data_IF_084529336546
#
_entry.id   IF_084529336546
#
_cell.length_a   1.000
_cell.length_b   1.000
_cell.length_c   1.000
_cell.angle_alpha   90.00
_cell.angle_beta   90.00
_cell.angle_gamma   90.00
#
_symmetry.space_group_name_H-M   'P 1'
#
loop_
_entity.id
_entity.type
_entity.pdbx_description
1 polymer ?
#
# COMPACT_ATOMS: atom_id res chain seq x y z
N UNK A 1 4.46 -19.18 3.44
CA UNK A 1 4.82 -18.09 2.47
C UNK A 1 6.01 -17.18 3.08
N UNK A 2 6.65 -16.76 1.71
CA UNK A 2 7.19 -15.70 2.23
C UNK A 2 6.71 -14.16 1.46
N UNK A 3 6.86 -13.24 1.52
CA UNK A 3 6.13 -11.35 1.70
C UNK A 3 7.00 -10.88 2.03
N UNK A 4 6.27 -9.39 0.90
CA UNK A 4 6.85 -8.23 1.93
C UNK A 4 6.13 -7.99 3.13
N UNK A 5 6.70 -7.43 3.91
CA UNK A 5 6.40 -6.93 5.20
C UNK A 5 6.79 -5.90 6.24
N UNK A 6 5.87 -4.93 6.06
CA UNK A 6 5.74 -3.72 6.43
C UNK A 6 6.20 -3.41 8.16
N UNK A 7 5.95 -4.62 9.19
CA UNK A 7 6.35 -4.69 10.49
C UNK A 7 7.94 -5.36 10.61
N UNK A 8 8.11 -6.31 9.70
CA UNK A 8 9.87 -6.10 9.50
C UNK A 8 10.77 -4.88 9.09
N UNK A 9 9.69 -4.51 7.82
CA UNK A 9 10.79 -3.32 7.40
C UNK A 9 10.40 -2.11 8.00
N UNK A 10 9.83 -1.60 9.18
CA UNK A 10 10.05 -0.85 10.31
C UNK A 10 10.52 -1.10 10.83
N UNK A 11 11.13 -2.33 11.32
CA UNK A 11 11.97 -2.63 12.36
C UNK A 11 13.44 -2.38 11.54
N UNK A 12 13.37 -2.50 10.13
CA UNK A 12 14.95 -2.39 9.32
C UNK A 12 15.14 -1.21 9.01
N UNK A 13 14.02 -0.53 9.21
CA UNK A 13 14.07 1.13 8.58
C UNK A 13 14.54 1.91 9.98
N UNK A 14 14.24 1.42 11.39
CA UNK A 14 13.87 2.41 12.50
C UNK A 14 12.89 3.39 12.34
N UNK A 15 11.95 3.79 11.58
CA UNK A 15 11.05 4.72 11.47
C UNK A 15 10.13 3.54 10.98
N UNK A 16 8.68 4.44 10.32
CA UNK A 16 7.54 4.44 9.98
C UNK A 16 7.43 4.83 8.51
N UNK A 17 7.99 5.64 8.12
CA UNK A 17 7.72 6.14 6.69
C UNK A 17 9.13 5.81 6.05
N UNK A 18 8.99 5.79 4.68
CA UNK A 18 9.53 5.08 3.73
C UNK A 18 9.91 6.49 2.47
N UNK A 19 11.36 6.58 2.14
CA UNK A 19 11.75 7.24 1.03
C UNK A 19 12.64 6.43 0.10
N UNK A 20 12.73 7.19 -0.43
CA UNK A 20 13.94 6.77 -2.21
C UNK A 20 14.99 6.58 -1.41
N UNK A 21 15.81 5.53 -2.16
CA UNK A 21 17.16 4.73 -1.39
C UNK A 21 16.57 3.57 -0.49
N UNK A 22 15.27 3.49 0.21
CA UNK A 22 14.95 2.64 1.60
C UNK A 22 14.99 1.19 0.55
N UNK A 23 15.39 0.05 1.35
CA UNK A 23 15.34 -1.21 0.60
C UNK A 23 13.69 -2.11 2.11
N UNK A 24 12.86 -2.03 1.31
CA UNK A 24 11.45 -2.89 2.13
C UNK A 24 11.72 -4.42 2.01
N UNK A 25 11.70 -5.03 3.38
CA UNK A 25 12.12 -6.44 3.02
C UNK A 25 11.04 -7.70 3.52
N UNK A 26 11.30 -8.97 3.19
CA UNK A 26 10.22 -9.79 3.59
C UNK A 26 10.01 -9.78 5.35
N UNK A 27 9.14 -10.95 5.44
CA UNK A 27 8.74 -11.41 6.97
C UNK A 27 10.24 -12.38 6.97
N UNK A 28 11.07 -12.38 6.60
CA UNK A 28 12.21 -13.18 6.80
C UNK A 28 13.84 -12.37 7.09
N UNK A 29 13.24 -10.98 6.94
CA UNK A 29 14.36 -10.18 6.81
C UNK A 29 15.09 -9.67 5.82
N UNK A 30 14.74 -10.29 4.79
CA UNK A 30 15.52 -10.28 3.69
C UNK A 30 14.99 -9.44 2.60
N UNK A 31 16.36 -8.41 1.95
CA UNK A 31 15.82 -7.71 1.12
C UNK A 31 14.47 -7.69 -0.29
N UNK A 32 13.73 -7.01 -0.49
CA UNK A 32 12.91 -7.80 -1.73
C UNK A 32 12.62 -6.13 -2.72
N UNK A 33 11.98 -5.07 -1.77
CA UNK A 33 11.90 -4.31 -3.02
C UNK A 33 12.80 -2.73 -2.46
N UNK A 34 13.05 -2.36 -3.08
CA UNK A 34 13.86 -1.03 -3.44
C UNK A 34 13.04 0.01 -3.95
N UNK A 35 13.20 1.35 -2.84
CA UNK A 35 12.41 2.59 -3.92
C UNK A 35 13.56 3.12 -4.45
N UNK A 36 13.59 3.03 -5.94
CA UNK A 36 14.81 3.41 -6.43
C UNK A 36 14.80 4.75 -6.75
N UNK A 37 12.99 5.54 -7.21
CA UNK A 37 12.84 6.79 -7.74
C UNK A 37 11.33 7.15 -7.41
N UNK A 38 10.89 8.34 -6.61
CA UNK A 38 9.90 8.72 -6.26
C UNK A 38 9.18 10.22 -6.90
N UNK A 39 8.52 10.55 -7.84
CA UNK A 39 8.58 11.95 -8.35
C UNK A 39 7.50 12.88 -7.23
N UNK A 40 7.02 12.01 -6.65
CA UNK A 40 5.96 12.39 -5.50
C UNK A 40 6.72 13.54 -4.19
N UNK A 41 5.76 13.74 -3.35
CA UNK A 41 6.65 14.31 -2.56
C UNK A 41 6.99 13.72 -1.34
N UNK A 42 7.07 12.22 -1.58
CA UNK A 42 7.36 11.01 -0.52
C UNK A 42 6.83 10.81 0.62
N UNK A 43 5.15 10.62 -0.06
CA UNK A 43 4.54 10.64 1.10
C UNK A 43 3.46 9.40 0.76
N UNK A 44 3.90 8.09 1.65
CA UNK A 44 3.52 6.57 1.46
C UNK A 44 3.04 6.22 3.01
N UNK A 45 2.14 5.34 2.99
CA UNK A 45 1.94 4.61 4.69
C UNK A 45 1.83 3.19 4.10
N UNK A 46 2.70 2.73 5.38
CA UNK A 46 3.22 1.11 5.87
C UNK A 46 2.56 0.76 7.44
N UNK A 47 1.57 1.64 7.47
CA UNK A 47 1.28 1.22 8.92
C UNK A 47 -0.57 0.51 9.05
N UNK A 48 -1.26 0.97 7.89
CA UNK A 48 -2.78 1.00 8.01
C UNK A 48 -2.99 -0.35 6.94
N UNK A 49 -3.53 -1.31 7.26
CA UNK A 49 -3.79 -2.42 6.63
C UNK A 49 -4.74 -1.94 5.53
N UNK A 50 -4.62 -3.03 4.49
CA UNK A 50 -5.96 -2.78 2.93
C UNK A 50 -7.55 -2.64 3.64
N UNK A 51 -7.78 -2.22 2.87
CA UNK A 51 -9.40 -1.81 3.04
C UNK A 51 -10.43 -3.23 3.13
N UNK A 52 -11.02 -3.74 3.46
CA UNK A 52 -11.70 -4.89 4.24
C UNK A 52 -13.26 -4.41 4.14
N UNK A 53 -14.30 -5.24 3.58
CA UNK A 53 -15.61 -5.53 4.14
C UNK A 53 -15.73 -4.71 5.12
N UNK A 54 -15.15 -5.07 6.43
CA UNK A 54 -15.63 -4.51 7.71
C UNK A 54 -15.23 -3.40 7.64
N UNK A 55 -14.26 -2.30 6.94
CA UNK A 55 -13.76 -1.20 7.21
C UNK A 55 -14.88 -0.63 6.11
N UNK A 56 -15.58 -1.10 5.59
CA UNK A 56 -16.44 -0.41 4.74
C UNK A 56 -18.52 -0.54 5.96
N UNK A 57 -17.75 -1.65 6.52
CA UNK A 57 -19.29 -1.21 7.23
C UNK A 57 -19.08 -0.10 8.29
N UNK A 58 -17.84 -0.21 8.73
CA UNK A 58 -17.82 0.58 10.27
C UNK A 58 -17.97 1.81 9.47
N UNK A 59 -17.50 2.03 8.42
CA UNK A 59 -17.70 3.79 7.63
C UNK A 59 -19.30 3.80 6.97
N UNK A 60 -20.38 2.87 7.53
CA UNK A 60 -21.56 3.43 7.20
C UNK A 60 -22.05 1.95 5.89
N UNK A 61 -20.88 1.58 5.15
CA UNK A 61 -21.83 0.69 3.95
C UNK A 61 -22.93 -0.64 3.81
N UNK A 62 -23.89 -0.55 3.41
CA UNK A 62 -25.18 -0.77 4.18
C UNK A 62 -25.16 -2.07 2.93
N UNK A 63 -24.26 -2.35 2.15
CA UNK A 63 -23.66 -3.48 1.06
C UNK A 63 -22.44 -4.13 0.62
N UNK A 64 -22.45 -4.68 0.28
CA UNK A 64 -21.07 -4.98 -0.26
C UNK A 64 -19.81 -3.55 -0.90
N UNK A 65 -19.49 -3.87 -1.08
CA UNK A 65 -18.06 -2.97 -1.20
C UNK A 65 -16.92 -3.02 -2.10
N UNK A 66 -16.11 -2.79 -2.91
CA UNK A 66 -15.54 -3.57 -3.38
C UNK A 66 -13.87 -3.15 -2.28
N UNK A 67 -13.11 -4.08 -2.00
CA UNK A 67 -12.15 -3.31 -1.30
C UNK A 67 -10.79 -4.13 -1.70
N UNK A 68 -9.66 -3.92 -0.79
CA UNK A 68 -8.01 -4.46 -1.66
C UNK A 68 -8.04 -5.47 -1.18
N UNK A 69 -8.19 -5.82 -0.30
CA UNK A 69 -8.31 -7.43 0.63
C UNK A 69 -9.01 -8.40 -0.45
N UNK A 70 -10.14 -7.86 -1.19
CA UNK A 70 -10.52 -9.03 -2.28
C UNK A 70 -10.11 -8.76 -2.86
N UNK A 71 -9.88 -7.50 -3.62
CA UNK A 71 -8.55 -7.48 -5.01
C UNK A 71 -7.54 -8.45 -4.84
N UNK A 72 -6.66 -8.46 -3.58
CA UNK A 72 -5.65 -8.83 -3.52
C UNK A 72 -5.98 -10.47 -3.13
N UNK A 73 -7.13 -11.09 -2.87
CA UNK A 73 -7.28 -12.60 -3.07
C UNK A 73 -7.61 -12.93 -4.31
N UNK A 74 -8.18 -12.56 -4.91
CA UNK A 74 -8.72 -12.49 -6.53
C UNK A 74 -7.55 -12.75 -7.37
N UNK A 75 -6.65 -11.57 -7.45
CA UNK A 75 -5.31 -11.30 -8.12
C UNK A 75 -4.78 -12.59 -8.04
N UNK A 76 -4.48 -13.05 -6.55
CA UNK A 76 -3.62 -14.14 -6.55
C UNK A 76 -4.31 -15.92 -6.90
N UNK A 77 -5.47 -15.65 -6.82
CA UNK A 77 -6.82 -16.88 -7.38
C UNK A 77 -6.07 -17.35 -8.86
N UNK A 78 -6.55 -16.19 -9.47
CA UNK A 78 -6.71 -15.99 -10.55
C UNK A 78 -5.44 -16.63 -11.49
N UNK A 79 -4.01 -16.42 -11.06
CA UNK A 79 -3.35 -17.26 -10.84
C UNK A 79 -2.32 -19.16 -10.16
N UNK A 80 -3.67 -19.19 -9.68
CA UNK A 80 -3.50 -20.00 -8.78
C UNK A 80 -2.74 -20.27 -7.97
N UNK A 81 -2.22 -19.26 -7.31
CA UNK A 81 -1.80 -19.25 -6.47
C UNK A 81 -2.37 -18.69 -4.65
N UNK A 82 -2.22 -19.83 -3.73
CA UNK A 82 -2.80 -19.90 -3.03
C UNK A 82 -2.25 -18.93 -1.76
N UNK A 83 -2.66 -18.21 -0.45
CA UNK A 83 -2.54 -17.29 0.69
C UNK A 83 -2.98 -17.75 1.77
N UNK A 84 -1.79 -17.98 2.91
CA UNK A 84 -2.79 -18.13 4.18
C UNK A 84 -3.25 -16.65 4.64
N UNK A 85 -2.69 -15.50 4.49
CA UNK A 85 -3.00 -14.15 5.33
C UNK A 85 -3.22 -13.38 4.42
N UNK A 86 -3.61 -12.00 3.89
CA UNK A 86 -3.23 -10.81 3.40
C UNK A 86 -2.21 -10.14 4.10
N UNK A 87 -0.62 -10.04 3.75
CA UNK A 87 0.08 -9.00 4.60
C UNK A 87 -0.49 -7.74 4.72
N UNK A 88 -0.06 -6.55 5.54
CA UNK A 88 -0.05 -5.27 5.18
C UNK A 88 0.45 -4.84 3.92
N UNK A 89 -0.45 -4.07 3.48
CA UNK A 89 0.10 -3.55 1.88
C UNK A 89 1.40 -2.54 2.39
N UNK A 90 1.67 -2.03 1.32
CA UNK A 90 2.52 -0.58 0.87
C UNK A 90 1.56 0.24 0.22
N UNK A 91 1.15 0.92 0.93
CA UNK A 91 0.01 1.87 0.42
C UNK A 91 0.64 3.45 -0.27
N UNK A 92 0.46 3.25 -1.72
CA UNK A 92 1.63 4.11 -2.19
C UNK A 92 0.65 5.45 -2.16
N UNK A 93 1.21 6.86 -2.20
CA UNK A 93 0.70 7.75 -1.91
C UNK A 93 -0.63 8.08 -1.23
N UNK A 94 -0.69 7.44 -0.08
CA UNK A 94 -1.77 7.02 1.12
C UNK A 94 -1.12 8.00 2.27
N UNK A 95 -1.66 9.44 2.52
CA UNK A 95 -1.00 10.32 2.96
C UNK A 95 -1.61 9.68 4.71
N UNK A 96 -1.09 9.36 5.78
CA UNK A 96 -1.21 8.99 7.27
C UNK A 96 -0.13 9.30 8.03
N UNK A 97 -0.56 10.64 8.33
CA UNK A 97 0.44 11.43 9.21
C UNK A 97 0.07 11.23 10.96
N UNK A 98 1.50 10.70 11.34
CA UNK A 98 1.67 10.61 12.65
C UNK A 98 2.16 11.81 13.38
N UNK A 99 1.36 12.10 14.58
CA UNK A 99 1.49 13.31 15.31
C UNK A 99 2.36 12.82 16.62
N UNK A 100 3.68 13.73 16.33
CA UNK A 100 4.43 13.59 17.47
C UNK A 100 5.02 12.60 18.47
N UNK A 101 4.65 13.02 20.10
CA UNK A 101 5.04 12.13 21.09
C UNK A 101 3.67 11.05 21.48
N UNK A 102 2.44 11.57 20.84
CA UNK A 102 0.93 11.15 20.84
C UNK A 102 0.48 10.13 20.05
N UNK A 103 1.37 9.99 19.02
CA UNK A 103 1.67 8.56 17.93
C UNK A 103 -0.32 8.77 17.69
N UNK A 104 -0.79 10.01 17.51
CA UNK A 104 -2.21 9.87 17.08
C UNK A 104 -1.91 9.82 15.17
N UNK A 105 -3.05 9.67 14.20
CA UNK A 105 -3.19 9.73 12.76
C UNK A 105 -4.03 10.28 12.43
N UNK A 106 -4.33 10.75 11.46
CA UNK A 106 -5.58 11.30 10.55
C UNK A 106 -5.07 10.62 8.97
N UNK A 107 -6.46 10.82 8.52
CA UNK A 107 -6.58 10.13 7.43
C UNK A 107 -6.85 11.90 6.23
N UNK A 108 -6.07 11.61 5.51
CA UNK A 108 -5.96 13.11 4.81
C UNK A 108 -5.54 12.73 3.19
N UNK A 109 -6.21 13.77 2.23
CA UNK A 109 -6.05 13.57 0.97
C UNK A 109 -4.25 13.22 0.76
N UNK A 110 -4.01 12.71 -0.15
CA UNK A 110 -2.81 12.80 -0.94
C UNK A 110 -2.36 13.72 -1.49
N UNK A 111 -0.54 13.83 -1.64
CA UNK A 111 -0.50 15.18 -2.12
C UNK A 111 0.92 14.67 -3.08
N UNK A 112 0.18 13.47 -3.56
CA UNK A 112 0.92 13.11 -5.32
C UNK A 112 -0.36 14.10 -6.21
N UNK A 113 0.52 14.15 -7.41
CA UNK A 113 -0.41 14.75 -8.71
C UNK A 113 -0.50 13.71 -9.82
N UNK A 114 -1.41 14.18 -10.51
CA UNK A 114 -1.11 13.23 -11.72
C UNK A 114 0.27 13.26 -13.12
N UNK A 115 0.32 12.10 -13.06
CA UNK A 115 1.80 11.82 -13.70
C UNK A 115 3.03 11.49 -12.89
N UNK A 116 2.95 11.44 -11.33
CA UNK A 116 3.68 11.33 -10.46
C UNK A 116 3.69 9.57 -10.39
N UNK A 117 5.21 9.05 -10.38
CA UNK A 117 5.17 7.99 -10.69
C UNK A 117 6.37 7.60 -8.91
N UNK A 118 6.37 6.35 -8.73
CA UNK A 118 6.68 5.51 -8.38
C UNK A 118 7.75 4.26 -9.01
N UNK A 119 8.97 4.35 -9.03
CA UNK A 119 10.18 3.48 -9.61
C UNK A 119 10.39 2.25 -7.94
N UNK A 120 10.17 1.06 -8.75
CA UNK A 120 10.43 -0.23 -7.50
C UNK A 120 11.32 -1.12 -8.20
N UNK A 121 12.54 -1.67 -7.60
CA UNK A 121 13.74 -2.82 -8.38
C UNK A 121 13.20 -3.71 -6.91
N UNK A 122 13.08 -5.12 -7.65
CA UNK A 122 12.96 -6.50 -7.02
C UNK A 122 14.53 -7.13 -6.80
N UNK A 123 14.40 -7.26 -5.53
CA UNK A 123 16.15 -8.14 -5.51
C UNK A 123 16.30 -9.49 -5.58
N UNK A 124 14.35 -10.00 -5.73
CA UNK A 124 14.32 -11.48 -5.95
C UNK A 124 13.51 -11.33 -6.60
N UNK A 125 13.33 -12.81 -7.72
CA UNK A 125 11.54 -13.28 -8.54
C UNK A 125 10.81 -12.91 -7.49
N UNK A 126 9.51 -12.16 -7.87
CA UNK A 126 8.01 -12.74 -6.96
C UNK A 126 7.07 -11.79 -7.77
N UNK A 127 5.65 -12.88 -7.09
CA UNK A 127 4.72 -11.78 -8.06
C UNK A 127 4.28 -10.45 -6.69
N UNK A 128 4.23 -9.76 -7.73
CA UNK A 128 3.26 -8.20 -7.10
C UNK A 128 1.84 -8.10 -7.69
N UNK A 129 0.86 -7.68 -6.26
CA UNK A 129 -0.35 -7.53 -7.03
C UNK A 129 -0.46 -6.10 -6.29
N UNK A 130 -1.24 -5.68 -7.04
CA UNK A 130 -1.54 -3.88 -6.59
C UNK A 130 -3.38 -3.74 -7.20
N UNK A 131 -3.63 -2.82 -6.37
CA UNK A 131 -4.97 -3.05 -6.18
C UNK A 131 -5.09 -1.55 -6.53
N UNK A 132 -5.75 -0.83 -6.86
CA UNK A 132 -6.46 0.84 -7.36
C UNK A 132 -7.48 0.26 -6.22
N UNK A 133 -7.32 1.34 -5.13
CA UNK A 133 -8.15 1.57 -3.88
C UNK A 133 -9.16 2.43 -4.24
N UNK A 134 -10.22 1.23 -3.74
CA UNK A 134 -12.18 1.94 -4.33
C UNK A 134 -12.40 2.61 -3.48
N UNK A 135 -11.61 3.10 -1.97
CA UNK A 135 -12.26 4.19 -1.25
C UNK A 135 -12.88 5.16 -1.52
N UNK A 136 -13.59 5.42 -1.17
CA UNK A 136 -14.67 6.98 -1.77
C UNK A 136 -15.28 7.44 -0.58
N UNK A 137 -15.48 6.81 0.82
CA UNK A 137 -15.88 7.26 2.08
C UNK A 137 -15.11 8.03 2.75
N UNK A 138 -13.97 8.13 2.69
CA UNK A 138 -12.64 8.94 3.60
C UNK A 138 -11.72 9.72 2.49
N UNK A 139 -10.82 10.51 2.74
CA UNK A 139 -10.25 11.61 2.20
C UNK A 139 -8.99 11.09 1.55
N UNK A 140 -8.74 9.78 1.66
CA UNK A 140 -7.50 9.04 0.98
C UNK A 140 -7.08 8.95 -0.67
N UNK A 141 -8.04 8.83 -1.24
CA UNK A 141 -8.17 8.68 -2.55
C UNK A 141 -8.26 10.37 -3.20
N UNK A 142 -7.87 11.66 -2.28
CA UNK A 142 -8.82 12.22 -2.86
C UNK A 142 -10.46 13.20 -2.05
N UNK A 143 -10.11 14.35 -2.71
CA UNK A 143 -11.86 14.78 -1.65
C UNK A 143 -12.56 15.01 -2.60
N UNK A 144 -13.61 14.57 -2.98
CA UNK A 144 -15.21 14.45 -3.96
C UNK A 144 -14.10 14.06 -5.60
N UNK A 145 -13.39 13.10 -5.72
CA UNK A 145 -12.90 12.45 -6.37
C UNK A 145 -13.27 10.74 -6.53
N UNK A 146 -13.81 10.23 -7.62
CA UNK A 146 -14.16 8.72 -7.71
C UNK A 146 -12.52 7.89 -7.56
N UNK A 147 -12.44 6.55 -7.53
CA UNK A 147 -11.13 6.10 -7.56
C UNK A 147 -10.62 6.14 -8.90
N UNK A 148 -9.72 5.83 -9.63
CA UNK A 148 -8.84 5.84 -10.39
C UNK A 148 -7.99 4.81 -10.99
N UNK A 149 -7.66 4.80 -12.27
CA UNK A 149 -6.97 3.66 -12.65
C UNK A 149 -5.63 3.75 -12.09
N UNK A 150 -4.76 2.94 -12.16
CA UNK A 150 -3.17 2.52 -11.81
C UNK A 150 -2.76 1.64 -12.82
N UNK A 151 -1.69 2.79 -13.79
CA UNK A 151 -0.99 2.18 -14.33
C UNK A 151 0.54 1.45 -13.89
N UNK A 152 1.18 0.40 -14.82
CA UNK A 152 2.24 -0.03 -14.25
C UNK A 152 2.90 -0.09 -15.81
N UNK A 153 4.59 -0.42 -15.56
CA UNK A 153 5.36 -0.78 -17.16
C UNK A 153 6.63 -1.35 -15.98
N UNK A 154 6.75 -2.68 -17.03
CA UNK A 154 8.37 -3.42 -16.52
C UNK A 154 9.00 -2.84 -17.30
N UNK A 155 10.55 -2.21 -16.79
CA UNK A 155 11.30 -2.11 -17.42
C UNK A 155 12.86 -3.27 -17.04
N UNK A 156 13.22 -3.67 -17.82
CA UNK A 156 14.14 -4.70 -18.73
C UNK A 156 15.28 -4.01 -17.65
#
# INVERSE_FOLDING_TARGET
SEFLSMEHTRTSLGRVYVRTGDTLVTNRRRPLIKIVEDTSPGIHDILIACCDHERYQQLGASSYHDNCADNFRMSLLAINVQIKHIPSPFNIWMNIPVTGNTGEYSWEAPVSSAGDFIKLSAHEDCIVVMSACPQDMTPVNGIGVLPAELEFELEN
#
